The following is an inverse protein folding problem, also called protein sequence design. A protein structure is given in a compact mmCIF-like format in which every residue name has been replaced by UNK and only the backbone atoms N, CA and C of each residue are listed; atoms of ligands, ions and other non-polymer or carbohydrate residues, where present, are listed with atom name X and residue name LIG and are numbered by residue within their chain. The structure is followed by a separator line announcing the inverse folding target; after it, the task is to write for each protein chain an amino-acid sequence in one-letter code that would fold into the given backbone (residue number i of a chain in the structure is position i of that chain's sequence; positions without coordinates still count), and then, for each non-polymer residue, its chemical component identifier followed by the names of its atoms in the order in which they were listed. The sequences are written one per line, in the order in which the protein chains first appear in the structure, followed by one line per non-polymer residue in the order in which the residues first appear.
data_IF_532635222548
#
_entry.id   IF_532635222548
#
_cell.length_a   1.000
_cell.length_b   1.000
_cell.length_c   1.000
_cell.angle_alpha   90.00
_cell.angle_beta   90.00
_cell.angle_gamma   90.00
#
_symmetry.space_group_name_H-M   'P 1'
#
loop_
_entity.id
_entity.type
_entity.pdbx_description
1 polymer ?
#
# COMPACT_ATOMS: atom_id res chain seq x y z
N UNK A 1 -9.20 10.94 -9.21
CA UNK A 1 -8.46 10.19 -8.51
C UNK A 1 -8.09 9.32 -9.59
N UNK A 2 -8.70 8.91 -10.64
CA UNK A 2 -8.18 8.12 -11.82
C UNK A 2 -7.18 8.14 -12.34
N UNK A 3 -6.80 9.91 -12.84
CA UNK A 3 -5.73 10.24 -13.79
C UNK A 3 -3.88 9.73 -12.82
N UNK A 4 -4.29 10.26 -11.37
CA UNK A 4 -3.10 10.73 -10.61
C UNK A 4 -2.48 8.84 -10.09
N UNK A 5 -3.70 8.12 -10.10
CA UNK A 5 -3.24 6.83 -9.56
C UNK A 5 -2.29 5.84 -10.70
N UNK A 6 -3.20 6.54 -12.34
CA UNK A 6 -2.60 5.99 -13.18
C UNK A 6 -1.29 5.96 -13.73
N UNK A 7 -0.71 7.72 -12.99
CA UNK A 7 0.66 8.11 -13.39
C UNK A 7 1.11 7.36 -11.83
N UNK A 8 1.06 7.46 -10.79
CA UNK A 8 1.69 6.89 -10.10
C UNK A 8 2.19 5.64 -10.05
N UNK A 9 0.99 4.39 -10.99
CA UNK A 9 1.44 2.95 -11.33
C UNK A 9 2.33 3.09 -12.21
N UNK A 10 2.29 4.02 -13.36
CA UNK A 10 3.28 4.21 -14.35
C UNK A 10 4.83 4.70 -13.92
N UNK A 11 4.77 5.45 -12.84
CA UNK A 11 6.14 5.62 -12.62
C UNK A 11 6.97 4.36 -12.12
N UNK A 12 6.15 3.69 -10.48
CA UNK A 12 6.53 2.50 -10.37
C UNK A 12 6.86 1.46 -11.46
N UNK A 13 5.53 1.35 -12.35
CA UNK A 13 5.83 0.48 -13.42
C UNK A 13 7.38 0.82 -14.46
N UNK A 14 7.44 2.29 -14.57
CA UNK A 14 8.30 2.47 -15.97
C UNK A 14 9.74 1.97 -15.32
N UNK A 15 10.02 1.63 -14.15
CA UNK A 15 11.32 1.04 -13.47
C UNK A 15 11.29 -0.54 -14.37
N UNK A 16 10.15 -0.84 -14.86
CA UNK A 16 10.18 -2.31 -15.28
C UNK A 16 10.10 -2.59 -16.61
N UNK A 17 10.44 -1.38 -17.63
CA UNK A 17 10.88 -1.71 -18.79
C UNK A 17 9.39 -2.14 -19.65
N UNK A 18 8.51 -1.73 -19.58
CA UNK A 18 7.12 -1.82 -20.16
C UNK A 18 7.18 -1.66 -21.77
N UNK A 19 7.22 -3.09 -22.21
CA UNK A 19 7.05 -2.54 -23.84
C UNK A 19 5.69 -2.37 -24.20
N UNK A 20 4.80 -2.07 -23.47
CA UNK A 20 2.78 -2.22 -23.45
C UNK A 20 2.83 -1.20 -23.69
N UNK A 21 0.94 -1.28 -24.39
CA UNK A 21 0.40 -0.23 -24.28
C UNK A 21 -0.36 0.93 -23.25
N UNK A 22 -0.47 1.65 -23.35
CA UNK A 22 -0.55 2.59 -22.31
C UNK A 22 -1.64 3.93 -22.74
N UNK A 23 -2.65 3.74 -22.08
CA UNK A 23 -3.38 4.50 -22.45
C UNK A 23 -4.47 5.33 -20.97
N UNK A 24 -3.90 6.27 -20.36
CA UNK A 24 -4.33 6.91 -19.06
C UNK A 24 -5.96 6.75 -18.92
N UNK A 25 -6.71 7.33 -19.85
CA UNK A 25 -7.80 7.39 -20.16
C UNK A 25 -8.41 6.63 -21.33
N UNK A 26 -9.39 5.82 -21.84
CA UNK A 26 -9.82 5.32 -22.52
C UNK A 26 -10.93 5.76 -22.79
N UNK A 27 -10.92 6.48 -23.92
CA UNK A 27 -12.78 7.49 -24.66
C UNK A 27 -13.78 6.63 -24.44
N UNK A 28 -15.12 7.22 -24.52
CA UNK A 28 -16.20 6.46 -24.57
C UNK A 28 -15.97 5.31 -26.06
N UNK A 29 -15.57 5.61 -26.81
CA UNK A 29 -15.75 5.19 -28.33
C UNK A 29 -14.66 4.29 -28.59
N UNK A 30 -13.88 4.17 -27.74
CA UNK A 30 -12.47 3.05 -27.38
C UNK A 30 -12.76 2.17 -26.90
N UNK A 31 -13.37 1.78 -26.28
CA UNK A 31 -14.03 0.65 -25.55
C UNK A 31 -13.43 -0.84 -26.40
N UNK A 32 -13.47 -0.98 -27.58
CA UNK A 32 -13.45 -2.35 -28.06
C UNK A 32 -11.92 -1.99 -28.23
N UNK A 33 -11.37 -1.10 -27.85
CA UNK A 33 -9.84 -1.83 -27.71
C UNK A 33 -9.06 -2.50 -26.41
N UNK A 34 -10.13 -2.60 -25.43
CA UNK A 34 -9.94 -3.44 -24.25
C UNK A 34 -9.80 -5.21 -24.99
N UNK A 35 -10.27 -5.32 -26.21
CA UNK A 35 -10.02 -7.07 -26.79
C UNK A 35 -8.81 -6.85 -27.43
N UNK A 36 -7.77 -5.54 -26.90
CA UNK A 36 -6.20 -6.09 -28.12
C UNK A 36 -5.69 -6.94 -27.40
N UNK A 37 -5.35 -7.82 -28.65
CA UNK A 37 -4.50 -8.89 -28.45
C UNK A 37 -3.03 -9.04 -27.99
N UNK A 38 -2.15 -8.01 -27.28
CA UNK A 38 -0.95 -7.53 -26.94
C UNK A 38 -1.60 -6.88 -24.89
N UNK A 39 -0.68 -6.77 -24.45
CA UNK A 39 -0.94 -6.16 -22.96
C UNK A 39 -0.59 -4.80 -22.90
N UNK A 40 -1.81 -4.71 -22.12
CA UNK A 40 -1.94 -3.14 -22.47
C UNK A 40 -1.82 -2.73 -20.42
N UNK A 41 -2.22 -1.46 -20.47
CA UNK A 41 -2.61 -0.76 -19.54
C UNK A 41 -3.65 0.41 -19.63
N UNK A 42 -4.64 0.19 -19.41
CA UNK A 42 -6.02 1.48 -19.56
C UNK A 42 -6.53 2.06 -18.68
N UNK A 43 -6.99 3.42 -18.43
CA UNK A 43 -7.72 3.90 -17.39
C UNK A 43 -9.41 4.27 -18.18
N UNK A 44 -10.37 3.24 -16.96
CA UNK A 44 -11.57 3.55 -17.55
C UNK A 44 -12.61 4.15 -16.55
N UNK A 45 -13.63 4.70 -16.92
CA UNK A 45 -14.53 5.65 -16.23
C UNK A 45 -15.33 4.86 -15.93
N UNK A 46 -15.75 4.99 -14.88
CA UNK A 46 -16.95 3.97 -13.84
C UNK A 46 -18.41 3.86 -14.25
N UNK A 47 -18.75 5.05 -15.14
CA UNK A 47 -19.37 4.48 -16.19
C UNK A 47 -19.87 4.05 -17.74
N UNK A 48 -18.45 3.63 -17.55
CA UNK A 48 -18.69 2.80 -19.48
C UNK A 48 -19.23 1.56 -19.48
N UNK A 49 -19.85 1.21 -19.92
CA UNK A 49 -20.59 -0.10 -19.79
C UNK A 49 -19.44 -1.46 -20.57
N UNK A 50 -19.24 -2.24 -19.85
CA UNK A 50 -18.27 -3.18 -20.54
C UNK A 50 -19.12 -4.69 -19.93
N UNK A 51 -19.90 -4.50 -19.91
CA UNK A 51 -20.90 -6.07 -19.74
C UNK A 51 -20.97 -7.10 -20.69
N UNK A 52 -20.54 -6.32 -22.19
CA UNK A 52 -20.78 -7.30 -23.41
C UNK A 52 -19.43 -7.37 -23.67
N UNK A 53 -18.29 -7.20 -22.76
CA UNK A 53 -16.63 -7.72 -23.53
C UNK A 53 -16.25 -8.55 -22.72
N UNK A 54 -15.48 -9.39 -23.47
CA UNK A 54 -14.52 -10.51 -23.03
C UNK A 54 -13.20 -9.99 -22.12
N UNK A 55 -13.59 -10.11 -20.82
CA UNK A 55 -12.65 -10.03 -19.73
C UNK A 55 -11.36 -10.68 -19.75
N UNK A 56 -11.51 -11.99 -20.60
CA UNK A 56 -10.50 -12.95 -20.59
C UNK A 56 -9.12 -12.90 -20.56
N UNK A 57 -8.26 -12.93 -19.20
CA UNK A 57 -6.96 -12.12 -19.25
C UNK A 57 -7.06 -11.11 -18.73
N UNK A 58 -8.01 -10.30 -19.06
CA UNK A 58 -7.65 -8.92 -18.10
C UNK A 58 -8.01 -9.00 -17.17
N UNK A 59 -6.88 -8.43 -15.99
CA UNK A 59 -7.34 -8.14 -14.51
C UNK A 59 -7.80 -6.77 -15.05
N UNK A 60 -8.63 -6.65 -13.85
CA UNK A 60 -9.71 -5.16 -13.70
C UNK A 60 -9.36 -4.75 -12.03
N UNK A 61 -8.85 -4.02 -11.48
CA UNK A 61 -9.03 -3.17 -10.50
C UNK A 61 -9.92 -1.94 -10.87
N UNK A 62 -10.71 -2.55 -9.77
CA UNK A 62 -11.85 -1.07 -9.40
C UNK A 62 -11.27 -0.37 -7.69
N UNK A 63 -11.24 0.80 -8.34
CA UNK A 63 -10.60 1.93 -7.24
C UNK A 63 -11.29 2.60 -6.36
N UNK A 64 -12.70 2.45 -6.20
CA UNK A 64 -13.70 3.00 -6.13
C UNK A 64 -14.08 1.49 -4.47
N UNK A 65 -14.00 0.74 -5.24
CA UNK A 65 -14.28 -0.53 -3.87
C UNK A 65 -13.05 -1.41 -3.51
N UNK A 66 -11.96 -0.61 -4.24
CA UNK A 66 -10.84 -1.20 -3.49
C UNK A 66 -11.10 -3.16 -3.88
N UNK A 67 -11.12 -3.64 -5.35
CA UNK A 67 -11.34 -4.91 -5.49
C UNK A 67 -10.73 -5.18 -6.73
N UNK A 68 -10.08 -6.10 -7.13
CA UNK A 68 -9.21 -6.86 -7.85
C UNK A 68 -10.23 -8.11 -8.36
N UNK A 69 -10.41 -7.69 -9.93
CA UNK A 69 -11.14 -8.93 -10.39
C UNK A 69 -10.41 -9.61 -11.61
N UNK A 70 -10.12 -10.93 -11.89
CA UNK A 70 -9.45 -11.30 -13.04
C UNK A 70 -9.95 -12.77 -13.25
N UNK A 71 -9.89 -13.35 -14.41
CA UNK A 71 -9.81 -15.00 -14.48
C UNK A 71 -8.66 -16.38 -14.09
N UNK A 72 -7.94 -15.37 -13.51
CA UNK A 72 -6.38 -16.46 -13.63
C UNK A 72 -5.89 -16.38 -12.08
N UNK A 73 -5.27 -16.91 -11.72
CA UNK A 73 -4.63 -16.58 -10.34
C UNK A 73 -3.69 -15.49 -10.36
N UNK A 74 -3.12 -14.82 -9.58
CA UNK A 74 -1.99 -13.87 -9.50
C UNK A 74 -0.96 -15.01 -8.70
N UNK A 75 0.19 -14.94 -9.13
CA UNK A 75 1.14 -15.55 -8.59
C UNK A 75 1.49 -15.02 -7.51
N UNK A 76 1.34 -15.64 -6.12
CA UNK A 76 2.56 -14.66 -4.77
C UNK A 76 3.67 -14.15 -5.04
N UNK A 77 4.19 -13.01 -4.48
CA UNK A 77 5.34 -12.83 -4.80
C UNK A 77 6.18 -13.71 -3.38
N UNK A 78 7.48 -13.97 -3.80
CA UNK A 78 7.80 -14.73 -2.90
C UNK A 78 8.74 -14.48 -2.01
N UNK A 79 9.37 -15.06 -0.62
CA UNK A 79 9.65 -14.67 0.57
C UNK A 79 10.96 -14.52 0.49
N UNK A 80 12.07 -13.56 0.98
CA UNK A 80 11.35 -12.39 1.60
C UNK A 80 10.99 -11.56 1.23
N UNK A 81 10.67 -11.13 -0.60
CA UNK A 81 10.55 -10.27 -0.79
C UNK A 81 9.32 -9.64 -0.85
N UNK A 82 8.68 -10.25 -0.28
CA UNK A 82 7.10 -10.05 -0.18
C UNK A 82 6.92 -8.95 1.11
N UNK A 83 7.00 -9.59 2.35
CA UNK A 83 7.58 -9.04 3.42
C UNK A 83 8.22 -7.81 3.68
N UNK A 84 9.13 -7.56 2.33
CA UNK A 84 10.05 -6.61 2.53
C UNK A 84 9.30 -5.24 1.57
N UNK A 85 8.89 -5.81 0.80
CA UNK A 85 8.42 -4.68 -0.21
C UNK A 85 7.00 -4.20 0.51
N UNK A 86 6.00 -5.11 1.48
CA UNK A 86 5.07 -4.94 2.16
C UNK A 86 5.37 -3.71 3.60
N UNK A 87 6.00 -3.98 3.94
CA UNK A 87 6.95 -3.23 5.12
C UNK A 87 7.33 -1.71 4.58
N UNK A 88 7.98 -1.66 3.50
CA UNK A 88 8.52 -0.29 3.07
C UNK A 88 7.47 0.35 2.30
N UNK A 89 5.96 -0.41 1.61
CA UNK A 89 5.46 0.26 1.20
C UNK A 89 4.21 1.32 2.39
N UNK A 90 4.00 -0.20 3.66
CA UNK A 90 3.67 0.20 4.73
C UNK A 90 3.86 2.18 5.27
N UNK A 91 5.41 2.19 4.89
CA UNK A 91 6.44 2.76 5.76
C UNK A 91 5.21 4.39 5.04
N UNK A 92 5.39 4.24 3.66
CA UNK A 92 5.15 5.58 3.06
C UNK A 92 3.22 5.72 3.09
N UNK A 93 2.75 5.37 3.58
CA UNK A 93 0.98 4.90 3.62
C UNK A 93 0.88 5.49 4.81
N UNK A 94 1.25 5.08 5.79
CA UNK A 94 1.45 5.11 7.26
C UNK A 94 2.53 5.81 8.04
N UNK A 95 3.44 6.46 7.28
CA UNK A 95 4.70 7.71 8.20
C UNK A 95 4.91 7.63 9.76
N UNK A 96 3.52 8.12 10.36
CA UNK A 96 3.10 8.26 11.36
C UNK A 96 3.05 7.15 12.39
N UNK A 97 2.69 5.99 11.38
CA UNK A 97 2.25 4.27 12.66
C UNK A 97 3.86 3.94 12.74
N UNK A 98 4.84 3.77 11.68
CA UNK A 98 5.87 2.56 12.32
C UNK A 98 7.41 2.86 13.04
N UNK A 99 6.98 4.24 13.66
CA UNK A 99 8.12 5.15 14.69
C UNK A 99 7.53 4.43 16.08
N UNK A 100 6.67 4.25 16.23
CA UNK A 100 6.06 4.29 17.44
C UNK A 100 6.00 2.32 17.71
N UNK A 101 5.92 1.68 16.70
CA UNK A 101 6.83 0.25 16.79
C UNK A 101 7.97 -0.37 17.58
N UNK A 102 9.10 0.62 16.55
CA UNK A 102 10.36 0.57 16.86
C UNK A 102 10.88 1.37 18.64
N UNK A 103 9.98 2.41 18.55
CA UNK A 103 10.18 2.65 19.72
C UNK A 103 10.03 2.08 21.08
N UNK A 104 8.77 0.61 21.01
CA UNK A 104 8.30 0.22 22.29
C UNK A 104 9.56 -1.29 21.91
N UNK A 105 10.01 -1.47 20.97
CA UNK A 105 10.85 -3.10 20.72
C UNK A 105 11.93 -2.07 21.51
N UNK A 106 12.46 -0.91 21.03
CA UNK A 106 13.93 -0.38 21.92
C UNK A 106 13.28 -0.14 23.63
N UNK A 107 12.35 -0.18 23.98
CA UNK A 107 12.41 0.60 25.13
C UNK A 107 11.80 -1.26 26.11
N UNK A 108 11.46 -2.40 25.42
CA UNK A 108 11.51 -3.45 25.73
C UNK A 108 12.86 -4.07 25.95
N UNK A 109 13.91 -3.97 24.80
CA UNK A 109 15.09 -4.33 25.12
C UNK A 109 16.08 -4.14 25.89
N UNK A 110 15.87 -2.61 26.39
CA UNK A 110 16.54 -1.74 26.97
C UNK A 110 16.44 -1.95 28.71
N UNK A 111 15.03 -2.55 28.89
CA UNK A 111 14.54 -2.83 30.66
C UNK A 111 15.15 -3.80 31.01
N UNK A 112 15.95 -4.72 29.81
CA UNK A 112 16.11 -6.24 30.69
C UNK A 112 18.18 -6.31 31.06
N UNK A 113 18.68 -4.78 30.79
CA UNK A 113 20.27 -4.53 30.98
C UNK A 113 20.82 -3.54 31.80
N UNK A 114 19.65 -2.98 32.95
CA UNK A 114 20.30 -2.11 33.68
C UNK A 114 20.49 -2.79 35.49
N UNK A 115 21.88 -3.09 36.04
CA UNK A 115 21.83 -3.65 36.97
C UNK A 115 21.42 -2.68 38.01
N UNK A 116 21.44 -3.29 39.23
CA UNK A 116 20.68 -2.64 40.40
C UNK A 116 21.28 -0.93 40.74
N UNK A 117 20.91 -0.20 40.81
CA UNK A 117 21.09 1.26 41.27
C UNK A 117 20.63 1.51 42.36
N UNK A 118 20.91 1.17 43.64
CA UNK A 118 20.03 1.56 44.76
C UNK A 118 20.82 2.93 45.22
N UNK A 119 19.78 3.84 45.05
CA UNK A 119 19.56 4.98 46.13
C UNK A 119 18.26 6.01 45.36
N UNK A 120 17.21 6.55 46.31
CA UNK A 120 17.38 6.92 47.82
C UNK A 120 15.58 7.15 48.30
N UNK A 121 15.47 6.34 49.26
CA UNK A 121 14.27 7.00 49.71
C UNK A 121 14.35 8.57 50.24
N UNK A 122 12.63 9.08 49.76
CA UNK A 122 12.64 10.36 50.02
C UNK A 122 10.80 9.90 50.16
N UNK A 123 10.42 9.86 51.71
CA UNK A 123 10.26 10.67 52.73
C UNK A 123 8.67 11.50 52.70
N UNK A 124 8.09 10.63 53.44
CA UNK A 124 6.73 10.72 53.78
C UNK A 124 6.33 11.58 54.67
N UNK A 125 6.73 13.35 54.28
CA UNK A 125 5.87 14.17 54.97
C UNK A 125 5.77 15.52 54.08
N UNK A 126 4.73 15.84 53.30
CA UNK A 126 4.60 16.65 53.07
C UNK A 126 2.68 16.82 52.55
N UNK A 127 1.93 16.74 53.92
CA UNK A 127 0.61 17.51 54.50
C UNK A 127 0.51 18.86 54.14
N UNK A 128 0.44 19.35 53.48
CA UNK A 128 -0.33 21.14 53.70
C UNK A 128 -1.46 21.59 52.90
N UNK A 129 -2.39 21.50 53.37
CA UNK A 129 -3.73 22.04 52.40
C UNK A 129 -3.27 23.50 52.36
N UNK A 130 -3.36 24.42 51.24
CA UNK A 130 -3.82 26.01 50.99
C UNK A 130 -5.12 26.02 50.26
N UNK A 131 -6.28 26.38 51.05
CA UNK A 131 -7.47 27.02 50.92
C UNK A 131 -7.86 27.56 49.57
#
# INVERSE_FOLDING_TARGET
MLTPFVDLLLMFFFFLSLKHVYIPLLFYSGVDYIDAPTPYMMGLHSGVDTTGLTMDGVVVVDLEYNRITTSEEIPPIPEPEFSFLRGEITKLIHPNVIGIDEMKTGIYSVSEHFPKLRAKQWGEEHNLQLR
#
